data_IF_349528765026
#
_entry.id   IF_349528765026
#
_cell.length_a   1.000
_cell.length_b   1.000
_cell.length_c   1.000
_cell.angle_alpha   90.00
_cell.angle_beta   90.00
_cell.angle_gamma   90.00
#
_symmetry.space_group_name_H-M   'P 1'
#
loop_
_entity.id
_entity.type
_entity.pdbx_description
1 polymer ?
#
# COMPACT_ATOMS: atom_id res chain seq x y z
N UNK A 1 -0.69 0.43 -53.61
CA UNK A 1 -1.98 0.09 -53.70
C UNK A 1 -2.12 -0.47 -52.07
N UNK A 2 -3.05 0.61 -51.36
CA UNK A 2 -3.21 -0.07 -50.34
C UNK A 2 -4.73 -0.66 -50.03
N UNK A 3 -4.27 -1.66 -49.22
CA UNK A 3 -5.85 -2.91 -48.69
C UNK A 3 -6.24 -2.48 -47.31
N UNK A 4 -7.65 -2.37 -47.00
CA UNK A 4 -8.30 -1.79 -46.44
C UNK A 4 -9.64 -3.28 -45.66
N UNK A 5 -8.90 -2.62 -44.24
CA UNK A 5 -9.49 -3.29 -42.96
C UNK A 5 -9.37 -2.13 -41.88
N UNK A 6 -10.50 -1.15 -41.37
CA UNK A 6 -11.57 -1.34 -40.88
C UNK A 6 -11.30 -1.82 -39.53
N UNK A 7 -11.33 -0.96 -38.62
CA UNK A 7 -12.07 -0.30 -38.03
C UNK A 7 -11.69 1.09 -37.48
N UNK A 8 -12.10 2.59 -37.77
CA UNK A 8 -11.76 3.77 -36.75
C UNK A 8 -12.74 3.05 -35.60
N UNK A 9 -12.76 4.45 -35.13
CA UNK A 9 -11.97 4.93 -33.26
C UNK A 9 -12.92 4.75 -31.96
N UNK A 10 -12.01 5.51 -31.16
CA UNK A 10 -13.20 5.87 -29.77
C UNK A 10 -12.93 4.54 -28.94
N UNK A 11 -11.52 4.24 -28.32
CA UNK A 11 -11.50 4.05 -26.86
C UNK A 11 -10.33 4.64 -26.07
N UNK A 12 -9.91 5.94 -26.84
CA UNK A 12 -9.13 6.95 -26.21
C UNK A 12 -9.63 7.95 -25.97
N UNK A 13 -10.98 7.83 -25.97
CA UNK A 13 -11.61 9.52 -24.88
C UNK A 13 -11.71 9.17 -23.93
N UNK A 14 -11.07 10.15 -23.18
CA UNK A 14 -11.47 11.17 -21.79
C UNK A 14 -11.81 10.33 -20.51
N UNK A 15 -10.75 9.23 -19.92
CA UNK A 15 -11.36 9.40 -18.57
C UNK A 15 -10.89 10.80 -18.04
N UNK A 16 -12.24 11.63 -18.11
CA UNK A 16 -12.98 12.60 -17.31
C UNK A 16 -12.51 12.29 -16.43
N UNK A 17 -11.23 12.89 -15.15
CA UNK A 17 -10.60 13.67 -14.08
C UNK A 17 -11.23 14.79 -13.56
N UNK A 18 -12.09 15.20 -14.26
CA UNK A 18 -13.21 16.49 -13.63
C UNK A 18 -14.28 16.31 -13.35
N UNK A 19 -14.17 16.49 -12.30
CA UNK A 19 -15.52 15.74 -11.22
C UNK A 19 -15.04 15.43 -9.94
N UNK A 20 -14.44 15.21 -9.05
CA UNK A 20 -14.55 15.00 -7.89
C UNK A 20 -14.07 15.79 -7.19
N UNK A 21 -14.72 17.11 -6.84
CA UNK A 21 -14.74 17.63 -5.32
C UNK A 21 -15.60 17.30 -4.51
N UNK A 22 -15.09 16.12 -4.24
CA UNK A 22 -15.34 15.70 -3.05
C UNK A 22 -14.83 16.23 -1.93
N UNK A 23 -15.05 17.51 -1.76
CA UNK A 23 -15.31 17.90 0.23
C UNK A 23 -15.94 16.63 0.74
N UNK A 24 -14.93 15.45 0.44
CA UNK A 24 -15.04 14.60 1.75
C UNK A 24 -15.18 16.04 3.15
N UNK A 25 -16.67 15.66 4.14
CA UNK A 25 -16.24 15.80 5.36
C UNK A 25 -15.24 15.69 6.04
N UNK A 26 -14.25 16.63 6.17
CA UNK A 26 -13.04 15.92 6.64
C UNK A 26 -13.53 15.57 8.26
N UNK A 27 -13.21 14.02 8.83
CA UNK A 27 -13.75 13.33 9.47
C UNK A 27 -13.98 14.11 10.66
N UNK A 28 -15.30 14.04 11.25
CA UNK A 28 -15.98 14.83 12.78
C UNK A 28 -14.97 14.23 13.55
N UNK A 29 -13.88 12.97 13.56
CA UNK A 29 -13.48 13.27 14.71
C UNK A 29 -11.80 12.47 13.76
N UNK A 30 -10.98 12.93 14.37
CA UNK A 30 -9.51 12.01 14.08
C UNK A 30 -9.19 10.57 15.37
N UNK A 31 -9.06 9.44 14.01
CA UNK A 31 -9.02 8.02 15.04
C UNK A 31 -7.65 7.62 14.75
N UNK A 32 -7.59 6.52 15.71
CA UNK A 32 -6.21 6.07 15.91
C UNK A 32 -6.89 4.33 15.24
N UNK A 33 -5.90 4.24 14.17
CA UNK A 33 -5.93 2.51 13.54
C UNK A 33 -5.06 2.20 13.31
N UNK A 34 -5.27 0.41 14.40
CA UNK A 34 -4.43 -0.36 14.11
C UNK A 34 -4.43 -1.43 12.54
N UNK A 35 -3.48 -1.60 11.91
CA UNK A 35 -3.93 -2.70 10.93
C UNK A 35 -2.64 -3.89 11.28
N UNK A 36 -3.08 -5.27 11.43
CA UNK A 36 -2.18 -6.24 11.58
C UNK A 36 -2.10 -6.92 10.55
N UNK A 37 -0.74 -6.97 9.79
CA UNK A 37 -0.26 -7.91 8.84
C UNK A 37 0.39 -9.06 8.81
N UNK A 38 0.46 -10.20 8.17
CA UNK A 38 1.32 -11.21 7.96
C UNK A 38 2.29 -11.13 6.86
N UNK A 39 2.12 -10.06 6.12
CA UNK A 39 3.56 -10.09 5.08
C UNK A 39 4.28 -8.59 5.75
N UNK A 40 5.52 -8.66 5.22
CA UNK A 40 6.51 -7.67 5.72
C UNK A 40 6.41 -6.49 4.63
N UNK A 41 6.65 -5.46 5.02
CA UNK A 41 5.74 -3.94 4.28
C UNK A 41 7.03 -3.58 3.22
N UNK A 42 8.55 -3.94 3.94
CA UNK A 42 9.22 -3.82 3.05
C UNK A 42 9.96 -4.37 1.97
N UNK A 43 8.96 -5.27 1.40
CA UNK A 43 9.05 -6.05 0.16
C UNK A 43 8.30 -5.76 -0.84
N UNK A 44 8.34 -5.58 -2.07
CA UNK A 44 7.20 -5.69 -3.17
C UNK A 44 6.49 -6.73 -3.13
N UNK A 45 5.08 -6.37 -3.68
CA UNK A 45 3.79 -7.18 -3.83
C UNK A 45 2.57 -6.14 -3.72
N UNK A 46 1.37 -7.23 -4.48
CA UNK A 46 0.27 -6.77 -4.24
C UNK A 46 0.10 -5.86 -2.83
N UNK A 47 -0.01 -7.28 -2.03
CA UNK A 47 -0.42 -7.14 -0.33
C UNK A 47 -0.16 -5.61 0.03
N UNK A 48 1.68 -5.90 0.41
CA UNK A 48 2.11 -4.54 1.26
C UNK A 48 1.74 -3.26 0.09
N UNK A 49 1.28 -2.93 -0.73
CA UNK A 49 1.51 -2.19 -1.59
C UNK A 49 0.04 -1.63 -1.30
N UNK A 50 -1.15 -2.49 -1.32
CA UNK A 50 -2.64 -1.68 -1.09
C UNK A 50 -2.16 -1.76 0.62
N UNK A 51 -1.90 -2.07 1.06
CA UNK A 51 -1.81 -1.55 2.80
C UNK A 51 -1.51 -0.23 3.02
N UNK A 52 -0.02 0.10 1.81
CA UNK A 52 0.33 1.06 2.22
C UNK A 52 -0.90 2.34 1.58
N UNK A 53 -1.04 1.55 0.29
CA UNK A 53 -2.05 3.39 0.19
C UNK A 53 -3.76 3.24 0.78
N UNK A 54 -3.65 1.96 1.62
CA UNK A 54 -5.10 2.16 2.53
C UNK A 54 -4.17 3.05 3.59
N UNK A 55 -3.11 2.97 4.41
CA UNK A 55 -2.33 3.97 4.95
C UNK A 55 -2.41 4.95 4.83
N UNK A 56 -1.73 5.73 3.58
CA UNK A 56 -1.82 7.13 2.58
C UNK A 56 -3.46 7.55 2.69
N UNK A 57 -4.34 7.02 1.88
CA UNK A 57 -5.53 7.12 2.44
C UNK A 57 -6.03 7.86 3.80
N UNK A 58 -6.41 7.12 4.66
CA UNK A 58 -6.60 7.13 6.04
C UNK A 58 -6.23 8.31 6.78
N UNK A 59 -4.44 8.29 6.25
CA UNK A 59 -3.26 9.03 6.99
C UNK A 59 -4.01 10.82 6.20
N UNK A 60 -4.36 10.78 4.96
CA UNK A 60 -5.01 12.23 4.15
C UNK A 60 -6.37 12.62 4.32
N UNK A 61 -6.97 11.77 5.20
CA UNK A 61 -8.15 12.29 6.10
C UNK A 61 -8.03 12.29 7.42
N UNK A 62 -6.67 12.65 7.75
CA UNK A 62 -6.71 13.45 9.26
C UNK A 62 -6.75 12.23 10.36
N UNK A 63 -6.58 10.28 9.80
CA UNK A 63 -6.80 9.62 11.38
C UNK A 63 -5.04 9.47 11.39
N UNK A 64 -5.01 8.45 12.69
CA UNK A 64 -3.30 8.40 13.14
C UNK A 64 -3.55 6.56 12.56
N UNK A 65 -2.51 5.87 11.91
CA UNK A 65 -2.56 4.51 11.30
C UNK A 65 -1.58 3.99 11.96
N UNK A 66 -1.18 2.73 12.50
CA UNK A 66 -0.46 1.87 13.11
C UNK A 66 -0.32 0.93 12.66
N UNK A 67 0.54 0.20 11.61
CA UNK A 67 0.68 -0.99 11.37
C UNK A 67 1.41 -2.02 11.93
N UNK A 68 1.35 -3.15 12.39
CA UNK A 68 1.98 -4.16 13.01
C UNK A 68 2.05 -5.39 11.82
N UNK A 69 3.42 -5.38 11.72
CA UNK A 69 3.94 -6.56 10.60
C UNK A 69 4.74 -7.26 10.99
N UNK A 70 5.10 -8.48 10.71
CA UNK A 70 6.09 -9.51 11.09
C UNK A 70 7.89 -8.80 10.32
N UNK A 71 9.38 -8.40 11.13
CA UNK A 71 10.03 -8.55 10.32
C UNK A 71 11.02 -8.50 11.44
N UNK A 72 12.27 -7.82 10.77
CA UNK A 72 13.65 -7.69 11.62
C UNK A 72 14.29 -6.62 11.88
N UNK A 73 15.09 -6.21 12.56
CA UNK A 73 15.85 -4.60 12.73
C UNK A 73 16.88 -4.60 11.24
N UNK A 74 16.79 -5.96 11.03
CA UNK A 74 17.62 -5.71 9.34
C UNK A 74 17.19 -5.57 8.38
N UNK A 75 15.30 -5.87 8.62
CA UNK A 75 14.24 -6.39 7.26
C UNK A 75 14.42 -5.07 6.98
N UNK A 76 14.30 -3.79 8.32
CA UNK A 76 13.77 -2.77 8.30
C UNK A 76 15.11 -1.78 7.34
N UNK A 77 16.49 -2.31 7.59
CA UNK A 77 17.49 -1.35 6.95
C UNK A 77 18.14 -2.00 5.94
N UNK A 78 17.29 -3.18 5.32
CA UNK A 78 17.32 -3.65 3.94
C UNK A 78 17.33 -2.48 3.02
N UNK A 79 18.19 -2.69 1.97
CA UNK A 79 17.87 -1.94 0.37
C UNK A 79 16.43 -1.88 -0.25
N UNK A 80 15.64 -2.96 -0.31
CA UNK A 80 14.15 -2.93 -0.34
C UNK A 80 13.34 -2.69 0.66
N UNK A 81 13.73 -1.82 1.94
CA UNK A 81 12.85 -1.41 2.87
C UNK A 81 12.71 -0.04 2.45
N UNK A 82 12.66 0.98 1.14
CA UNK A 82 13.20 1.55 0.47
C UNK A 82 11.53 1.68 -0.60
N UNK A 83 10.33 0.55 -0.44
CA UNK A 83 9.31 -0.02 -0.69
C UNK A 83 8.50 0.96 0.50
N UNK A 84 8.91 1.86 1.44
CA UNK A 84 8.31 2.56 2.47
C UNK A 84 7.82 2.15 3.66
N UNK A 85 8.69 1.20 3.75
CA UNK A 85 8.65 0.70 5.58
C UNK A 85 10.11 1.32 6.08
N UNK A 86 11.14 2.00 5.46
CA UNK A 86 12.17 2.77 6.10
C UNK A 86 11.95 3.81 6.72
N UNK A 87 12.00 3.45 8.18
CA UNK A 87 11.92 4.73 9.04
C UNK A 87 10.45 4.94 9.50
N UNK A 88 9.71 4.51 9.03
CA UNK A 88 8.18 5.41 9.29
C UNK A 88 7.74 4.74 11.25
N UNK A 89 7.72 5.57 11.77
CA UNK A 89 7.40 5.63 12.94
C UNK A 89 6.47 4.98 13.28
N UNK A 90 5.61 5.05 12.62
CA UNK A 90 4.04 4.25 12.86
C UNK A 90 4.20 2.65 12.43
N UNK A 91 5.05 2.24 11.77
CA UNK A 91 5.05 0.81 11.57
C UNK A 91 5.97 0.07 12.48
N UNK A 92 5.41 -1.09 13.35
CA UNK A 92 5.73 -1.66 14.18
C UNK A 92 6.27 -3.41 14.44
N UNK A 93 7.31 -3.36 14.12
CA UNK A 93 7.81 -5.15 14.42
C UNK A 93 7.37 -5.64 15.39
N UNK A 94 6.36 -6.95 14.57
CA UNK A 94 6.57 -7.83 15.67
C UNK A 94 7.05 -9.25 15.69
N UNK A 95 7.55 -9.16 16.90
CA UNK A 95 8.40 -10.42 16.91
C UNK A 95 8.31 -11.38 16.41
N UNK A 96 8.36 -11.98 15.51
CA UNK A 96 7.74 -13.58 14.49
C UNK A 96 9.08 -14.69 14.71
N UNK A 97 8.40 -15.72 15.08
CA UNK A 97 9.41 -17.05 14.83
C UNK A 97 10.01 -17.50 13.83
N UNK A 98 10.96 -17.43 13.47
CA UNK A 98 11.76 -17.68 12.17
C UNK A 98 11.27 -18.61 11.46
N UNK A 99 10.41 -19.60 11.22
CA UNK A 99 9.63 -20.54 10.89
C UNK A 99 9.69 -20.13 9.50
N UNK A 100 10.54 -21.08 8.45
CA UNK A 100 10.07 -21.29 6.89
C UNK A 100 9.60 -21.98 7.05
N UNK A 101 7.90 -22.03 6.45
CA UNK A 101 7.36 -22.70 5.81
C UNK A 101 7.22 -23.24 4.22
N UNK A 102 7.92 -24.15 3.53
CA UNK A 102 7.96 -24.39 2.06
C UNK A 102 9.20 -23.03 1.42
N UNK A 103 9.68 -22.72 2.23
CA UNK A 103 10.45 -21.47 1.49
C UNK A 103 10.44 -19.81 2.03
N UNK A 104 8.86 -19.95 2.06
CA UNK A 104 8.17 -18.67 2.68
C UNK A 104 8.17 -18.60 4.05
N UNK A 105 8.33 -17.15 4.59
CA UNK A 105 8.82 -16.81 5.94
C UNK A 105 7.48 -16.81 6.30
N UNK A 106 7.11 -17.91 7.35
CA UNK A 106 6.12 -18.16 8.25
C UNK A 106 6.18 -17.12 9.46
N UNK A 107 5.53 -15.76 9.57
CA UNK A 107 5.26 -15.05 10.62
C UNK A 107 4.55 -15.60 11.73
#
# INVERSE_FOLDING_TARGET
>A
MSNPHSKNPESLKHQNLKGQNLKNPAPTKALRIAIFTDVFLGIPGGIPSSIRAQKTALESLGHQVTIFCPGTQQDFENPLSKFGANRDPNIILVPTAKFLVNGAPFS
#
